data_IF_859258655195
#
_entry.id   IF_859258655195
#
_cell.length_a   1.000
_cell.length_b   1.000
_cell.length_c   1.000
_cell.angle_alpha   90.00
_cell.angle_beta   90.00
_cell.angle_gamma   90.00
#
_symmetry.space_group_name_H-M   'P 1'
#
loop_
_entity.id
_entity.type
_entity.pdbx_description
1 polymer ?
#
# COMPACT_ATOMS: atom_id res chain seq x y z
N UNK A 1 8.86 9.63 8.59
CA UNK A 1 7.27 9.20 9.11
C UNK A 1 6.52 8.37 8.35
N UNK A 2 6.02 7.36 9.01
CA UNK A 2 4.82 6.15 8.45
C UNK A 2 3.61 6.98 9.24
N UNK A 3 2.63 6.85 7.89
CA UNK A 3 1.21 6.86 7.88
C UNK A 3 0.29 5.69 7.98
N UNK A 4 -0.80 5.24 8.29
CA UNK A 4 -1.73 4.23 7.64
C UNK A 4 -3.04 5.04 7.77
N UNK A 5 -3.45 5.01 6.24
CA UNK A 5 -4.86 5.31 5.94
C UNK A 5 -6.02 4.08 5.88
N UNK A 6 -6.72 4.24 6.65
CA UNK A 6 -7.44 2.86 7.42
C UNK A 6 -9.12 3.54 7.42
N UNK A 7 -10.08 3.65 6.07
CA UNK A 7 -11.11 3.90 6.37
C UNK A 7 -12.22 3.22 7.38
N UNK A 8 -11.64 2.18 7.93
CA UNK A 8 -13.14 2.08 8.92
C UNK A 8 -12.29 2.78 10.50
N UNK A 9 -11.17 3.39 10.79
CA UNK A 9 -10.56 4.11 11.61
C UNK A 9 -10.67 6.11 11.18
N UNK A 10 -10.38 6.28 10.22
CA UNK A 10 -10.61 7.28 9.35
C UNK A 10 -11.42 7.53 8.85
N UNK A 11 -12.35 8.27 8.90
CA UNK A 11 -13.92 8.77 7.69
C UNK A 11 -13.08 9.10 6.48
N UNK A 12 -12.41 10.62 6.75
CA UNK A 12 -11.81 11.06 5.40
C UNK A 12 -10.47 9.99 4.83
N UNK A 13 -10.22 9.12 4.77
CA UNK A 13 -9.17 8.40 4.97
C UNK A 13 -8.48 8.33 3.21
N UNK A 14 -9.61 8.36 2.45
CA UNK A 14 -9.63 8.11 0.87
C UNK A 14 -8.87 9.27 0.31
N UNK A 15 -9.31 10.45 0.80
CA UNK A 15 -9.67 11.81 0.88
C UNK A 15 -7.89 12.29 1.27
N UNK A 16 -7.85 11.89 2.32
CA UNK A 16 -6.36 12.29 3.06
C UNK A 16 -5.10 11.49 2.44
N UNK A 17 -5.57 10.45 1.93
CA UNK A 17 -4.57 9.84 1.25
C UNK A 17 -3.91 9.91 -0.35
N UNK A 18 -5.29 10.84 -0.92
CA UNK A 18 -5.07 11.36 -2.63
C UNK A 18 -4.22 12.98 -2.26
N UNK A 19 -4.81 13.48 -0.93
CA UNK A 19 -4.06 14.38 -0.22
C UNK A 19 -2.66 14.17 -0.26
N UNK A 20 -1.91 12.94 -0.17
CA UNK A 20 -0.90 12.81 0.63
C UNK A 20 0.24 12.41 -0.53
N UNK A 21 -0.56 11.61 -1.18
CA UNK A 21 -0.11 11.12 -2.81
C UNK A 21 0.37 12.73 -3.61
N UNK A 22 -0.68 13.65 -3.73
CA UNK A 22 0.04 14.41 -3.84
C UNK A 22 1.24 15.21 -3.28
N UNK A 23 1.45 15.43 -2.42
CA UNK A 23 2.95 16.06 -1.72
C UNK A 23 3.56 14.91 -1.25
N UNK A 24 3.89 14.13 -1.66
CA UNK A 24 4.98 12.71 -1.75
C UNK A 24 5.19 12.14 -3.13
N UNK A 25 5.25 12.73 -3.95
CA UNK A 25 5.54 11.99 -5.71
C UNK A 25 6.50 11.36 -5.88
N UNK A 26 7.44 11.24 -4.76
CA UNK A 26 8.50 10.32 -4.41
C UNK A 26 8.67 9.82 -2.83
N UNK A 27 7.02 9.34 -2.66
CA UNK A 27 6.58 8.26 -1.48
C UNK A 27 6.64 7.32 -1.78
N UNK A 28 6.32 6.00 -0.60
CA UNK A 28 5.75 4.80 -0.67
C UNK A 28 4.80 4.33 -0.53
N UNK A 29 3.77 3.14 -1.19
CA UNK A 29 2.66 2.67 -0.57
C UNK A 29 2.98 1.05 -0.26
N UNK A 30 2.50 0.93 0.31
CA UNK A 30 1.87 -0.21 0.79
C UNK A 30 0.55 -0.73 0.93
N UNK A 31 -0.25 -1.59 0.24
CA UNK A 31 -1.57 -2.06 0.15
C UNK A 31 -1.83 -3.11 0.80
N UNK A 32 -2.67 -3.20 2.06
CA UNK A 32 -2.21 -4.60 2.62
C UNK A 32 -4.09 -4.79 3.17
N UNK A 33 -4.23 -5.80 3.68
CA UNK A 33 -5.74 -6.03 4.28
C UNK A 33 -5.64 -5.50 5.54
N UNK A 34 -6.67 -4.67 5.80
CA UNK A 34 -7.45 -4.60 7.25
C UNK A 34 -7.13 -5.87 8.11
N UNK A 35 -7.58 -6.79 8.20
CA UNK A 35 -7.78 -8.04 8.48
C UNK A 35 -6.05 -8.86 9.28
N UNK A 36 -5.30 -8.31 8.02
CA UNK A 36 -3.53 -8.56 8.36
C UNK A 36 -3.60 -8.59 9.92
N UNK A 37 -2.75 -9.85 10.54
CA UNK A 37 -2.60 -10.17 12.03
C UNK A 37 -1.10 -10.46 12.06
N UNK A 38 -0.65 -10.21 11.45
CA UNK A 38 1.39 -10.95 11.77
C UNK A 38 1.28 -12.32 11.37
N UNK A 39 0.04 -12.76 11.36
CA UNK A 39 0.98 -14.60 11.15
C UNK A 39 0.45 -14.98 10.16
N UNK A 40 1.36 -14.61 8.86
CA UNK A 40 1.55 -14.80 7.34
C UNK A 40 0.11 -15.52 6.61
N UNK A 41 -0.88 -14.82 6.25
CA UNK A 41 -1.52 -15.34 5.79
C UNK A 41 -1.60 -15.67 3.80
N UNK A 42 -1.94 -16.40 3.43
CA UNK A 42 -2.05 -16.90 2.10
C UNK A 42 -2.87 -15.60 1.25
N UNK A 43 -3.18 -14.83 1.75
CA UNK A 43 -4.06 -13.78 1.06
C UNK A 43 -3.28 -12.67 1.05
N UNK A 44 -2.45 -12.52 2.13
CA UNK A 44 -1.44 -10.95 2.34
C UNK A 44 -0.23 -11.55 1.45
N UNK A 45 0.39 -12.01 1.22
CA UNK A 45 1.32 -12.91 0.50
C UNK A 45 0.92 -12.59 -1.04
N UNK A 46 -0.39 -12.86 -1.47
CA UNK A 46 -0.73 -12.16 -2.87
C UNK A 46 -1.72 -11.03 -3.03
N UNK A 47 -1.68 -10.18 -1.95
CA UNK A 47 -2.07 -9.03 -2.40
C UNK A 47 -1.80 -7.36 -1.03
N UNK A 48 -0.50 -8.11 -0.95
CA UNK A 48 1.11 -6.99 -0.18
C UNK A 48 2.32 -6.62 -1.43
N UNK A 49 1.64 -5.49 -1.92
CA UNK A 49 2.65 -5.10 -2.72
C UNK A 49 3.05 -3.81 -2.05
N UNK A 50 3.99 -2.89 -2.64
CA UNK A 50 4.89 -1.64 -2.24
C UNK A 50 4.98 -1.23 -3.67
N UNK A 51 4.64 -0.11 -3.79
CA UNK A 51 4.17 0.92 -4.88
C UNK A 51 4.62 2.16 -4.28
N UNK A 52 5.30 2.79 -5.89
CA UNK A 52 6.14 4.43 -5.76
C UNK A 52 4.48 5.13 -5.51
N UNK A 53 4.57 6.52 -4.85
CA UNK A 53 3.48 6.94 -4.81
C UNK A 53 3.07 7.49 -6.26
N UNK A 54 3.99 7.89 -6.93
CA UNK A 54 3.92 7.94 -8.66
C UNK A 54 3.04 6.59 -8.91
N UNK A 55 2.71 5.99 -8.54
CA UNK A 55 2.22 4.65 -9.34
C UNK A 55 0.78 4.94 -9.77
N UNK A 56 0.75 4.72 -10.94
CA UNK A 56 -0.69 4.69 -11.93
C UNK A 56 -2.06 3.33 -11.26
N UNK A 57 -1.01 2.23 -10.92
CA UNK A 57 -1.96 1.52 -9.86
C UNK A 57 -2.44 1.65 -8.45
N UNK A 58 -2.75 3.03 -8.26
CA UNK A 58 -2.96 3.64 -6.44
C UNK A 58 -4.37 4.34 -7.31
N UNK A 59 -4.67 4.64 -8.40
CA UNK A 59 -5.71 5.31 -8.41
C UNK A 59 -6.76 4.50 -8.26
N UNK A 60 -7.93 4.91 -7.50
CA UNK A 60 -9.47 4.54 -7.62
C UNK A 60 -9.95 4.66 -8.71
N UNK A 61 -9.82 6.06 -9.95
CA UNK A 61 -10.66 6.11 -10.95
C UNK A 61 -10.59 4.43 -11.86
N UNK A 62 -9.44 3.71 -11.58
CA UNK A 62 -9.43 2.37 -12.31
C UNK A 62 -10.88 0.92 -11.84
N UNK A 63 -11.71 1.54 -10.83
CA UNK A 63 -12.72 0.76 -10.83
C UNK A 63 -12.39 -0.90 -10.06
N UNK A 64 -11.01 -1.06 -9.63
CA UNK A 64 -11.13 -2.18 -8.36
C UNK A 64 -12.12 -2.11 -6.95
N UNK A 65 -13.28 -2.56 -6.94
CA UNK A 65 -14.22 -2.69 -5.83
C UNK A 65 -13.10 -3.29 -4.90
N UNK A 66 -11.89 -2.86 -4.32
CA UNK A 66 -11.69 -2.89 -2.95
C UNK A 66 -12.92 -2.55 -2.05
N UNK A 67 -13.89 -3.69 -1.19
CA UNK A 67 -14.69 -3.38 -0.69
C UNK A 67 -14.75 -2.72 0.82
N UNK A 68 -13.32 -2.02 0.72
CA UNK A 68 -12.78 -1.31 2.02
C UNK A 68 -12.20 -2.18 2.87
N UNK A 69 -11.85 -3.38 2.09
CA UNK A 69 -11.12 -4.42 2.83
C UNK A 69 -9.44 -3.80 3.04
N UNK A 70 -8.94 -3.11 2.64
CA UNK A 70 -7.80 -2.67 2.39
C UNK A 70 -7.05 -1.21 3.25
N UNK A 71 -6.08 -1.58 3.99
CA UNK A 71 -5.67 -0.10 4.53
C UNK A 71 -4.40 -0.04 3.50
N UNK A 72 -3.56 1.59 3.90
CA UNK A 72 -2.49 1.79 2.95
C UNK A 72 -1.35 2.27 3.96
N UNK A 73 -0.46 1.65 3.69
CA UNK A 73 0.72 2.48 4.83
C UNK A 73 1.48 3.20 4.24
N UNK A 74 1.96 4.32 4.29
CA UNK A 74 2.53 5.53 3.39
C UNK A 74 3.86 5.95 4.61
N UNK A 75 4.90 5.95 3.38
CA UNK A 75 6.11 6.88 3.99
C UNK A 75 6.61 6.94 2.62
N UNK A 76 8.00 8.00 2.78
CA UNK A 76 8.98 8.46 2.22
C UNK A 76 9.76 7.65 2.41
N UNK A 77 9.50 6.88 3.27
CA UNK A 77 10.97 5.78 2.81
C UNK A 77 10.53 4.58 2.54
N UNK A 78 11.39 3.93 1.59
CA UNK A 78 11.01 2.21 1.39
C UNK A 78 11.25 1.56 2.18
N UNK A 79 12.23 1.29 3.16
CA UNK A 79 12.79 0.39 4.38
C UNK A 79 12.00 0.92 4.90
N UNK A 80 11.35 1.99 5.56
CA UNK A 80 10.13 2.41 6.67
C UNK A 80 8.82 1.76 6.37
N UNK A 81 8.58 1.42 5.31
CA UNK A 81 7.42 1.45 4.35
C UNK A 81 7.29 -0.15 4.74
N UNK A 82 8.15 -1.01 4.21
CA UNK A 82 8.45 -2.58 3.95
C UNK A 82 8.60 -3.01 5.24
N UNK A 83 9.25 -2.77 6.17
CA UNK A 83 9.73 -3.38 7.79
C UNK A 83 8.35 -3.04 8.20
N UNK A 84 7.25 -2.14 8.42
CA UNK A 84 6.34 -1.64 8.84
C UNK A 84 5.20 -2.97 8.29
N UNK A 85 5.21 -3.10 7.32
CA UNK A 85 4.37 -4.06 6.07
C UNK A 85 4.27 -5.39 6.68
N UNK A 86 5.65 -6.07 6.92
CA UNK A 86 6.03 -7.32 7.22
C UNK A 86 5.57 -7.18 8.89
N UNK A 87 6.09 -6.98 9.52
CA UNK A 87 5.00 -6.71 11.19
C UNK A 87 3.67 -6.92 10.85
N UNK A 88 2.96 -6.07 10.19
CA UNK A 88 1.72 -5.70 10.33
C UNK A 88 0.89 -7.59 9.59
N UNK A 89 1.95 -7.29 8.44
CA UNK A 89 1.29 -9.40 7.44
C UNK A 89 2.03 -10.35 8.64
N UNK A 90 2.66 -10.41 8.99
CA UNK A 90 4.13 -11.67 9.58
C UNK A 90 4.68 -12.18 8.04
N UNK A 91 4.95 -11.37 6.76
CA UNK A 91 5.70 -11.72 5.49
C UNK A 91 6.70 -11.46 5.85
N UNK A 92 7.95 -12.18 5.53
CA UNK A 92 9.20 -11.97 5.45
C UNK A 92 9.44 -11.17 4.24
N UNK A 93 8.91 -11.13 2.96
CA UNK A 93 9.19 -9.98 1.88
C UNK A 93 7.71 -9.62 1.49
N UNK A 94 7.97 -8.08 1.38
CA UNK A 94 6.58 -7.49 0.38
C UNK A 94 7.25 -7.42 -0.93
N UNK A 95 5.84 -8.05 -1.36
CA UNK A 95 6.48 -7.98 -2.97
C UNK A 95 6.28 -6.46 -3.61
N UNK A 96 6.97 -6.03 -4.80
CA UNK A 96 7.06 -5.00 -5.18
C UNK A 96 6.61 -4.78 -6.62
N UNK A 97 6.06 -3.78 -6.58
CA UNK A 97 5.09 -3.09 -7.39
C UNK A 97 5.71 -3.44 -8.99
N UNK A 98 5.46 -4.20 -9.92
CA UNK A 98 6.26 -4.46 -11.37
C UNK A 98 6.87 -3.21 -11.92
N UNK A 99 5.56 -2.28 -12.22
CA UNK A 99 5.70 -1.14 -12.67
C UNK A 99 6.40 -0.26 -12.51
N UNK A 100 6.72 -0.04 -10.74
CA UNK A 100 7.21 0.71 -10.19
C UNK A 100 8.55 0.25 -10.35
N UNK A 101 8.56 -0.76 -10.26
CA UNK A 101 10.04 -1.46 -9.69
C UNK A 101 10.57 -2.56 -10.53
N UNK A 102 10.01 -3.11 -11.54
CA UNK A 102 10.41 -4.00 -12.66
C UNK A 102 11.00 -3.48 -13.50
N UNK A 103 11.50 -4.12 -14.72
CA UNK A 103 12.19 -3.63 -15.76
C UNK A 103 11.46 -3.78 -17.11
N UNK A 104 10.25 -3.98 -16.77
CA UNK A 104 8.87 -3.92 -17.80
C UNK A 104 7.83 -3.20 -17.79
N UNK A 105 7.72 -2.61 -18.84
CA UNK A 105 6.42 -1.70 -18.97
C UNK A 105 5.52 -2.84 -19.43
N UNK A 106 4.11 -3.04 -19.00
CA UNK A 106 2.80 -2.92 -19.55
C UNK A 106 1.98 -3.22 -18.45
N UNK A 107 0.60 -2.40 -18.64
CA UNK A 107 -0.56 -2.84 -17.33
C UNK A 107 -1.21 -3.80 -17.55
#
# INVERSE_FOLDING_TARGET
>A
MTIIFNSDKQTDSESAFEKWLLHHPDGFVVNLRKAANGLSGKSDKHKTFIHSASCHCLSSTKGGFTNGEYQKICSSSFEKAEALAKYMTGLDEIKRCSFCFGKDKEC
#
